data_IF_806328217514
#
_entry.id   IF_806328217514
#
_cell.length_a   1.000
_cell.length_b   1.000
_cell.length_c   1.000
_cell.angle_alpha   90.00
_cell.angle_beta   90.00
_cell.angle_gamma   90.00
#
_symmetry.space_group_name_H-M   'P 1'
#
loop_
_entity.id
_entity.type
_entity.pdbx_description
1 polymer ?
#
# COMPACT_ATOMS: atom_id res chain seq x y z
N UNK A 1 -10.37 -8.73 2.22
CA UNK A 1 -9.11 -7.51 2.89
C UNK A 1 -9.40 -7.54 3.83
N UNK A 2 -7.91 -7.62 4.99
CA UNK A 2 -8.43 -7.41 6.41
C UNK A 2 -6.96 -6.60 7.21
N UNK A 3 -7.88 -5.67 8.16
CA UNK A 3 -6.70 -4.67 8.02
C UNK A 3 -6.14 -4.54 9.40
N UNK A 4 -5.19 -4.52 10.22
CA UNK A 4 -4.68 -5.20 11.33
C UNK A 4 -3.49 -3.65 11.61
N UNK A 5 -3.80 -2.94 12.76
CA UNK A 5 -2.55 -2.05 13.37
C UNK A 5 -1.78 -2.49 14.36
N UNK A 6 -0.66 -1.45 14.29
CA UNK A 6 0.47 -2.19 15.22
C UNK A 6 0.70 -3.65 15.50
N UNK A 7 0.42 -4.54 14.32
CA UNK A 7 1.10 -5.90 14.52
C UNK A 7 2.57 -5.78 14.84
N UNK A 8 3.36 -6.22 16.00
CA UNK A 8 4.25 -6.44 16.39
C UNK A 8 4.80 -7.62 16.03
N UNK A 9 6.26 -7.89 15.24
CA UNK A 9 7.23 -9.13 14.98
C UNK A 9 8.54 -8.89 15.24
N UNK A 10 9.31 -10.06 15.57
CA UNK A 10 10.79 -9.78 15.66
C UNK A 10 10.94 -10.78 14.61
N UNK A 11 11.02 -10.69 13.46
CA UNK A 11 11.78 -10.97 12.24
C UNK A 11 13.04 -9.91 11.73
N UNK A 12 13.84 -11.14 11.03
CA UNK A 12 15.27 -9.73 11.29
C UNK A 12 14.93 -8.90 10.21
N UNK A 13 13.76 -8.97 9.52
CA UNK A 13 13.91 -7.64 8.37
C UNK A 13 12.18 -7.79 7.84
N UNK A 14 11.61 -6.68 7.72
CA UNK A 14 10.15 -6.69 7.28
C UNK A 14 9.74 -5.87 5.87
N UNK A 15 9.40 -6.77 4.87
CA UNK A 15 9.53 -6.26 4.00
C UNK A 15 7.80 -5.15 3.79
N UNK A 16 7.86 -4.23 3.10
CA UNK A 16 6.73 -3.67 2.58
C UNK A 16 5.22 -4.24 2.03
N UNK A 17 5.83 -5.18 1.14
CA UNK A 17 4.96 -5.92 0.38
C UNK A 17 5.52 -7.52 0.55
N UNK A 18 4.62 -8.18 0.73
CA UNK A 18 4.92 -10.02 0.69
C UNK A 18 3.99 -10.82 -0.31
N UNK A 19 4.49 -11.01 -1.11
CA UNK A 19 3.35 -11.60 -2.20
C UNK A 19 3.66 -13.38 -2.20
N UNK A 20 2.35 -14.02 -1.13
CA UNK A 20 2.52 -15.74 -0.57
C UNK A 20 1.40 -16.10 -1.63
N UNK A 21 1.40 -17.49 -1.95
CA UNK A 21 0.53 -18.23 -2.73
C UNK A 21 -0.61 -17.77 -3.10
N UNK A 22 -1.46 -17.60 -2.10
CA UNK A 22 -2.76 -17.35 -1.83
C UNK A 22 -3.14 -15.96 -1.17
N UNK A 23 -1.81 -14.77 -0.48
CA UNK A 23 -2.59 -14.15 0.50
C UNK A 23 -1.08 -12.84 -0.16
N UNK A 24 -1.65 -11.55 0.00
CA UNK A 24 -0.57 -10.71 -0.35
C UNK A 24 -0.48 -9.63 1.14
N UNK A 25 0.68 -9.29 1.74
CA UNK A 25 0.26 -8.50 2.95
C UNK A 25 1.20 -7.66 2.46
N UNK A 26 0.62 -6.07 2.66
CA UNK A 26 1.04 -5.16 2.77
C UNK A 26 1.34 -4.17 4.17
N UNK A 27 2.71 -3.88 4.11
CA UNK A 27 2.85 -3.24 5.49
C UNK A 27 3.19 -2.14 5.75
N UNK A 28 2.52 -1.22 6.15
CA UNK A 28 2.87 0.53 6.41
C UNK A 28 3.20 0.73 7.48
N UNK A 29 4.17 1.97 8.12
CA UNK A 29 4.23 3.15 9.43
C UNK A 29 5.39 1.87 9.96
N UNK A 30 5.94 1.27 9.07
CA UNK A 30 7.42 0.19 9.73
C UNK A 30 8.06 0.70 10.67
N UNK A 31 8.50 0.22 11.76
CA UNK A 31 9.29 0.98 12.74
C UNK A 31 9.57 0.11 13.59
N UNK A 32 10.81 0.26 14.19
CA UNK A 32 11.76 -0.29 14.81
C UNK A 32 11.45 -0.02 16.41
N UNK A 33 10.73 -1.15 17.73
CA UNK A 33 10.17 -0.09 18.65
C UNK A 33 10.73 -1.11 19.71
N UNK A 34 11.45 -0.71 20.60
CA UNK A 34 11.96 -1.28 22.34
C UNK A 34 10.84 -0.75 23.10
N UNK A 35 10.34 -1.64 23.66
CA UNK A 35 9.56 -1.27 25.10
C UNK A 35 9.62 -1.84 26.56
N UNK A 36 10.26 -1.48 27.27
CA UNK A 36 10.49 -1.83 28.52
C UNK A 36 9.58 -2.60 29.13
N UNK A 37 8.16 -1.59 29.17
CA UNK A 37 6.82 -1.97 29.92
C UNK A 37 6.43 -3.75 29.61
N UNK A 38 6.62 -3.84 28.16
CA UNK A 38 6.20 -5.02 27.66
C UNK A 38 7.51 -6.12 27.24
N UNK A 39 8.74 -5.48 27.74
CA UNK A 39 9.66 -6.43 27.39
C UNK A 39 9.75 -6.60 25.72
N UNK A 40 9.89 -5.85 25.29
CA UNK A 40 9.48 -6.66 23.72
C UNK A 40 10.24 -5.67 22.90
N UNK A 41 11.21 -6.24 21.79
CA UNK A 41 11.99 -5.68 21.11
C UNK A 41 11.77 -6.28 19.58
N UNK A 42 11.70 -5.40 18.55
CA UNK A 42 10.92 -5.55 17.18
C UNK A 42 10.79 -4.73 16.47
N UNK A 43 9.64 -5.05 15.18
CA UNK A 43 8.92 -3.70 14.29
C UNK A 43 7.37 -3.87 15.36
N UNK A 44 6.91 -3.06 14.67
CA UNK A 44 5.60 -2.43 14.85
C UNK A 44 5.38 -1.81 13.46
N UNK A 45 4.03 -2.78 13.24
CA UNK A 45 3.87 -1.98 11.65
C UNK A 45 2.03 -2.00 11.78
N UNK A 46 1.65 -0.99 10.90
CA UNK A 46 0.32 -1.54 10.32
C UNK A 46 -0.20 -2.54 8.94
N UNK A 47 -1.07 -3.78 8.81
CA UNK A 47 -0.68 -4.84 8.14
C UNK A 47 -2.47 -4.93 7.44
N UNK A 48 -2.57 -4.38 5.84
CA UNK A 48 -3.07 -4.99 5.13
C UNK A 48 -3.31 -6.36 4.86
N UNK A 49 -4.09 -7.29 4.83
CA UNK A 49 -3.92 -8.32 3.86
C UNK A 49 -5.00 -9.16 2.95
N UNK A 50 -4.43 -9.16 1.75
CA UNK A 50 -5.63 -9.79 0.82
C UNK A 50 -5.38 -10.84 0.79
N UNK A 51 -6.70 -11.35 0.33
CA UNK A 51 -6.76 -12.87 -0.66
C UNK A 51 -6.13 -12.28 -2.07
N UNK A 52 -5.18 -13.42 -2.93
CA UNK A 52 -4.57 -13.04 -4.20
C UNK A 52 -5.84 -12.35 -4.97
N UNK A 53 -7.15 -13.19 -5.27
CA UNK A 53 -8.01 -12.46 -5.77
C UNK A 53 -8.15 -10.92 -5.79
N UNK A 54 -8.60 -10.83 -4.55
CA UNK A 54 -8.87 -9.29 -4.33
C UNK A 54 -7.94 -8.50 -4.24
N UNK A 55 -6.64 -8.68 -4.36
CA UNK A 55 -5.57 -8.09 -4.50
C UNK A 55 -5.32 -7.88 -6.21
N UNK A 56 -5.63 -8.74 -7.02
CA UNK A 56 -5.39 -8.52 -8.23
C UNK A 56 -7.08 -7.39 -9.07
N UNK A 57 -8.41 -7.38 -8.30
CA UNK A 57 -9.38 -6.52 -8.59
C UNK A 57 -8.72 -5.25 -7.69
N UNK A 58 -8.01 -5.49 -6.65
CA UNK A 58 -7.55 -3.87 -6.02
C UNK A 58 -6.48 -3.47 -7.15
N UNK A 59 -5.37 -3.94 -7.93
CA UNK A 59 -5.05 -3.56 -8.94
C UNK A 59 -5.39 -3.45 -10.02
N UNK A 60 -6.64 -3.76 -10.31
CA UNK A 60 -7.13 -4.02 -11.78
C UNK A 60 -7.80 -2.27 -11.49
N UNK A 61 -8.14 -2.18 -10.53
CA UNK A 61 -9.44 -0.42 -10.20
C UNK A 61 -8.29 0.28 -9.84
N UNK A 62 -6.74 0.16 -9.40
CA UNK A 62 -6.09 1.23 -9.14
C UNK A 62 -5.49 1.72 -10.72
N UNK A 63 -5.42 0.89 -11.67
CA UNK A 63 -5.11 0.84 -13.30
C UNK A 63 -5.77 2.07 -13.66
N UNK A 64 -7.10 1.46 -13.66
CA UNK A 64 -8.23 2.22 -14.56
C UNK A 64 -8.33 3.60 -13.71
N UNK A 65 -8.17 3.55 -12.55
CA UNK A 65 -8.01 5.28 -11.85
C UNK A 65 -6.68 5.97 -12.24
N UNK A 66 -5.88 5.51 -12.47
CA UNK A 66 -4.71 6.24 -12.78
C UNK A 66 -4.82 6.57 -14.44
N UNK A 67 -5.20 5.25 -15.08
CA UNK A 67 -5.63 5.90 -16.93
C UNK A 67 -6.34 6.88 -16.75
N UNK A 68 -7.61 6.63 -15.97
CA UNK A 68 -8.51 7.98 -15.87
C UNK A 68 -7.88 9.27 -15.72
N UNK A 69 -7.26 9.23 -14.79
CA UNK A 69 -6.48 10.69 -14.18
C UNK A 69 -5.35 11.31 -15.24
N UNK A 70 -4.70 9.79 -16.05
CA UNK A 70 -3.95 10.57 -16.90
C UNK A 70 -4.46 11.21 -18.32
N UNK A 71 -5.72 10.51 -18.50
CA UNK A 71 -6.85 11.64 -19.53
C UNK A 71 -7.36 12.70 -19.44
N UNK A 72 -7.58 12.92 -17.63
CA UNK A 72 -7.90 14.23 -17.67
C UNK A 72 -7.36 14.88 -17.26
N UNK A 73 -5.69 14.80 -16.58
CA UNK A 73 -4.39 15.89 -17.02
C UNK A 73 -4.03 16.43 -18.68
N UNK A 74 -4.37 15.31 -19.31
CA UNK A 74 -4.06 15.50 -21.13
C UNK A 74 -5.00 16.48 -21.42
N UNK A 75 -6.42 16.40 -21.21
CA UNK A 75 -7.18 17.18 -21.61
C UNK A 75 -7.18 18.41 -20.79
N UNK A 76 -6.78 18.67 -19.65
CA UNK A 76 -6.59 19.93 -18.91
C UNK A 76 -5.37 20.83 -19.41
N UNK A 77 -4.55 20.12 -20.21
CA UNK A 77 -3.39 20.38 -20.75
C UNK A 77 -3.33 21.38 -22.43
N UNK A 78 -4.27 20.51 -22.87
CA UNK A 78 -4.68 20.79 -24.14
C UNK A 78 -5.80 22.29 -24.17
N UNK A 79 -6.36 22.60 -23.18
CA UNK A 79 -7.57 23.59 -22.54
C UNK A 79 -6.59 24.65 -22.61
N UNK A 80 -5.57 24.15 -21.89
CA UNK A 80 -4.36 25.47 -21.51
C UNK A 80 -3.56 26.11 -22.84
N UNK A 81 -3.48 24.91 -23.33
CA UNK A 81 -2.77 25.33 -24.87
C UNK A 81 -3.16 26.07 -25.58
N UNK A 82 -4.76 26.25 -25.84
CA UNK A 82 -5.88 26.42 -26.85
C UNK A 82 -5.84 27.73 -26.13
N UNK A 83 -6.30 28.02 -24.58
CA UNK A 83 -6.32 29.11 -24.42
C UNK A 83 -5.03 30.40 -24.35
N UNK A 84 -4.13 29.81 -24.59
CA UNK A 84 -2.93 30.59 -24.99
C UNK A 84 -2.40 31.18 -25.70
N UNK A 85 -3.40 31.40 -27.32
CA UNK A 85 -3.41 32.00 -28.07
C UNK A 85 -4.53 33.24 -28.43
#
# INVERSE_FOLDING_TARGET
MKDYFKVRGTQETVQEIEVNVDTVYIRRNIKWIETEEESFVGWEYDEDQYAMSEFGEYLAKAKRLNEQYLVDIDYRLTLLEMGSK
#
